data_IF_209682205317
#
_entry.id   IF_209682205317
#
_cell.length_a   1.000
_cell.length_b   1.000
_cell.length_c   1.000
_cell.angle_alpha   90.00
_cell.angle_beta   90.00
_cell.angle_gamma   90.00
#
_symmetry.space_group_name_H-M   'P 1'
#
loop_
_entity.id
_entity.type
_entity.pdbx_description
1 polymer ?
#
# COMPACT_ATOMS: atom_id res chain seq x y z
N UNK A 1 11.02 -13.17 8.55
CA UNK A 1 10.82 -11.89 8.52
C UNK A 1 10.92 -11.00 9.42
N UNK A 2 11.44 -10.13 9.77
CA UNK A 2 11.44 -9.25 11.49
C UNK A 2 9.89 -8.75 11.33
N UNK A 3 9.63 -8.17 10.91
CA UNK A 3 8.18 -7.35 11.15
C UNK A 3 6.90 -8.18 10.38
N UNK A 4 6.68 -9.76 10.02
CA UNK A 4 5.79 -10.61 10.05
C UNK A 4 6.00 -11.37 10.91
N UNK A 5 7.40 -11.70 11.39
CA UNK A 5 7.09 -12.53 12.59
C UNK A 5 6.95 -11.85 13.88
N UNK A 6 6.88 -10.50 13.71
CA UNK A 6 6.59 -9.23 15.08
C UNK A 6 5.18 -9.67 15.44
N UNK A 7 4.39 -9.13 13.58
CA UNK A 7 2.97 -9.45 13.55
C UNK A 7 2.36 -11.18 14.27
N UNK A 8 3.19 -11.50 13.94
CA UNK A 8 2.23 -13.05 14.13
C UNK A 8 2.61 -13.26 16.14
N UNK A 9 3.57 -12.72 16.55
CA UNK A 9 4.05 -13.02 17.57
C UNK A 9 2.72 -11.69 18.87
N UNK A 10 2.26 -10.28 18.46
CA UNK A 10 1.45 -9.59 18.55
C UNK A 10 0.22 -10.01 18.23
N UNK A 11 -0.28 -10.85 17.55
CA UNK A 11 -1.74 -11.23 17.29
C UNK A 11 -1.98 -12.50 18.32
N UNK A 12 -0.64 -13.03 18.59
CA UNK A 12 -0.50 -14.83 19.16
C UNK A 12 -0.89 -14.38 20.85
N UNK A 13 -0.18 -13.10 21.29
CA UNK A 13 -0.26 -12.36 22.72
C UNK A 13 -1.83 -11.71 22.92
N UNK A 14 -2.19 -11.08 22.07
CA UNK A 14 -3.67 -10.66 21.55
C UNK A 14 -4.09 -10.65 21.09
N UNK A 15 -5.33 -12.51 21.27
CA UNK A 15 -6.48 -13.05 20.75
C UNK A 15 -7.66 -11.75 20.41
N UNK A 16 -7.70 -11.31 21.35
CA UNK A 16 -9.40 -10.69 21.38
C UNK A 16 -8.87 -9.57 21.25
N UNK A 17 -9.70 -8.58 19.95
CA UNK A 17 -10.03 -7.35 20.43
C UNK A 17 -10.43 -6.79 19.02
N UNK A 18 -9.58 -5.60 18.74
CA UNK A 18 -9.60 -4.25 17.91
C UNK A 18 -7.81 -3.85 17.67
N UNK A 19 -7.52 -4.41 16.75
CA UNK A 19 -5.93 -4.30 16.58
C UNK A 19 -5.76 -3.12 15.23
N UNK A 20 -4.89 -2.20 15.49
CA UNK A 20 -4.37 -1.66 14.77
C UNK A 20 -3.24 -1.85 14.81
N UNK A 21 -2.00 -2.56 13.29
CA UNK A 21 -1.07 -2.83 13.26
C UNK A 21 -0.57 -2.33 12.07
N UNK A 22 0.76 -1.48 12.42
CA UNK A 22 1.61 -0.50 11.56
C UNK A 22 3.12 -0.85 11.25
N UNK A 23 3.45 -1.58 10.21
CA UNK A 23 4.05 -2.05 9.27
C UNK A 23 4.67 -1.43 8.43
N UNK A 24 5.79 -0.36 9.34
CA UNK A 24 7.10 0.62 8.53
C UNK A 24 8.11 -0.36 7.98
N UNK A 25 8.16 -0.37 6.55
CA UNK A 25 9.09 -0.93 6.24
C UNK A 25 10.14 -0.15 5.26
N UNK A 26 10.88 -1.16 5.06
CA UNK A 26 12.39 -0.35 4.10
C UNK A 26 11.97 -0.29 2.40
N UNK A 27 11.21 -1.31 2.20
CA UNK A 27 10.50 -1.33 0.49
C UNK A 27 11.38 -1.31 -0.47
N UNK A 28 11.60 -0.80 -1.33
CA UNK A 28 12.31 -0.80 -2.10
C UNK A 28 13.41 0.67 -2.10
N UNK A 29 13.78 0.95 -0.73
CA UNK A 29 14.82 1.81 -0.51
C UNK A 29 15.84 1.27 -1.16
N UNK A 30 17.21 2.40 -2.10
CA UNK A 30 18.36 2.21 -1.86
C UNK A 30 19.19 1.75 -0.97
N UNK A 31 20.29 0.51 -1.30
CA UNK A 31 20.98 -0.18 -2.21
C UNK A 31 19.66 -0.88 -2.26
N UNK A 32 19.55 -1.37 -3.31
CA UNK A 32 18.27 -2.14 -3.95
C UNK A 32 18.46 -4.30 -3.30
N UNK A 33 19.80 -4.56 -3.93
CA UNK A 33 19.92 -5.70 -4.01
C UNK A 33 20.35 -5.92 -2.07
N UNK A 34 20.28 -5.22 -1.05
CA UNK A 34 20.01 -5.66 0.00
C UNK A 34 18.85 -5.54 0.93
N UNK A 35 17.91 -5.43 -0.31
CA UNK A 35 16.20 -5.88 -0.06
C UNK A 35 15.59 -7.10 0.11
N UNK A 36 16.41 -7.94 -0.51
CA UNK A 36 15.58 -9.12 -0.64
C UNK A 36 17.19 -10.45 -0.63
N UNK A 37 16.29 -11.37 -0.45
CA UNK A 37 17.47 -12.40 -0.35
C UNK A 37 17.59 -13.04 -1.68
N UNK A 38 18.84 -13.87 -1.85
CA UNK A 38 19.74 -14.35 -2.88
C UNK A 38 18.78 -14.93 -3.81
N UNK A 39 17.52 -15.97 -3.13
CA UNK A 39 16.53 -16.40 -3.44
C UNK A 39 15.42 -15.59 -4.65
N UNK A 40 15.27 -14.76 -4.19
CA UNK A 40 14.23 -13.54 -5.21
C UNK A 40 15.04 -12.75 -6.15
N UNK A 41 16.44 -12.79 -6.33
CA UNK A 41 17.36 -12.43 -7.21
C UNK A 41 16.64 -13.11 -8.92
N UNK A 42 15.67 -12.67 -8.72
CA UNK A 42 14.86 -13.18 -10.18
C UNK A 42 15.63 -12.83 -11.65
N UNK A 43 15.59 -11.19 -11.23
CA UNK A 43 15.86 -10.36 -13.19
C UNK A 43 17.45 -10.14 -12.54
N UNK A 44 18.54 -10.47 -13.70
CA UNK A 44 20.04 -10.20 -13.88
C UNK A 44 20.37 -9.82 -14.89
N UNK A 45 21.68 -8.77 -15.10
CA UNK A 45 22.52 -8.81 -14.22
C UNK A 45 22.05 -8.01 -13.10
N UNK A 46 22.24 -7.97 -11.43
CA UNK A 46 21.87 -7.66 -11.14
C UNK A 46 22.89 -5.99 -10.60
N UNK A 47 22.82 -5.14 -10.00
CA UNK A 47 23.43 -3.86 -9.46
C UNK A 47 24.36 -4.06 -7.89
N UNK A 48 25.36 -4.77 -8.38
CA UNK A 48 25.89 -5.52 -6.98
C UNK A 48 26.81 -4.49 -6.36
N UNK A 49 26.52 -3.66 -5.29
CA UNK A 49 27.58 -2.32 -5.22
C UNK A 49 27.18 -1.03 -4.83
N UNK A 50 27.38 -0.41 -3.89
CA UNK A 50 27.33 1.09 -3.91
C UNK A 50 28.13 2.21 -4.84
N UNK A 51 29.08 1.66 -5.54
CA UNK A 51 29.89 2.82 -6.59
C UNK A 51 29.44 2.40 -8.16
N UNK A 52 29.46 4.00 -8.33
CA UNK A 52 28.10 4.25 -9.89
C UNK A 52 28.94 3.66 -11.09
N UNK A 53 29.11 2.17 -11.16
CA UNK A 53 29.44 1.43 -12.13
C UNK A 53 28.17 0.22 -13.05
N UNK A 54 27.13 1.02 -12.47
CA UNK A 54 25.63 -0.34 -12.91
C UNK A 54 25.44 0.42 -13.66
N UNK A 55 24.91 -0.03 -14.69
CA UNK A 55 23.83 0.17 -15.71
C UNK A 55 22.52 0.75 -15.32
N UNK A 56 21.74 1.25 -16.11
CA UNK A 56 20.36 1.43 -15.79
C UNK A 56 19.54 0.53 -15.85
N UNK A 57 20.12 -0.87 -16.46
CA UNK A 57 19.08 -2.02 -16.86
C UNK A 57 19.38 -2.91 -15.32
N UNK A 58 21.08 -2.98 -14.69
CA UNK A 58 21.07 -3.59 -13.71
C UNK A 58 20.32 -3.19 -12.47
N UNK A 59 19.98 -1.54 -12.85
CA UNK A 59 19.61 -0.73 -11.39
C UNK A 59 17.97 -1.64 -11.56
N UNK A 60 17.66 -1.68 -12.59
CA UNK A 60 16.10 -1.96 -12.68
C UNK A 60 16.26 -3.37 -12.17
N UNK A 61 16.77 -4.14 -12.67
CA UNK A 61 16.28 -5.22 -12.51
C UNK A 61 16.86 -5.67 -11.13
N UNK A 62 17.38 -5.15 -10.23
CA UNK A 62 17.88 -4.95 -8.81
C UNK A 62 16.54 -4.49 -8.00
N UNK A 63 15.80 -3.14 -8.31
CA UNK A 63 14.92 -2.67 -8.13
C UNK A 63 13.44 -3.45 -7.86
N UNK A 64 13.47 -4.04 -9.34
CA UNK A 64 12.29 -4.77 -9.75
C UNK A 64 12.21 -6.20 -8.89
N UNK A 65 13.64 -7.51 -8.64
CA UNK A 65 13.78 -7.82 -7.52
C UNK A 65 13.34 -7.64 -5.99
N UNK A 66 13.64 -6.15 -5.43
CA UNK A 66 13.18 -5.96 -4.58
C UNK A 66 11.19 -5.72 -4.16
N UNK A 67 10.85 -5.51 -5.52
CA UNK A 67 9.19 -5.01 -5.69
C UNK A 67 8.82 -5.95 -5.80
N UNK A 68 9.18 -7.63 -5.93
CA UNK A 68 8.65 -8.72 -5.54
C UNK A 68 9.06 -9.59 -4.47
N UNK A 69 9.96 -9.22 -3.49
CA UNK A 69 10.02 -9.06 -1.85
C UNK A 69 8.69 -8.54 -1.27
N UNK A 70 8.71 -7.20 -2.27
CA UNK A 70 7.61 -6.14 -1.03
C UNK A 70 6.27 -7.33 -1.72
N UNK A 71 5.96 -7.64 -2.82
CA UNK A 71 4.92 -8.61 -3.07
C UNK A 71 4.66 -10.19 -2.35
N UNK A 72 5.57 -10.72 -1.74
CA UNK A 72 6.21 -11.40 -0.85
C UNK A 72 5.61 -11.57 0.53
N UNK A 73 6.12 -9.66 1.26
CA UNK A 73 5.69 -9.73 2.31
C UNK A 73 4.70 -8.97 2.52
N UNK A 74 3.49 -8.38 1.24
CA UNK A 74 2.43 -8.34 1.58
C UNK A 74 1.52 -9.58 1.70
N UNK A 75 2.06 -10.35 1.04
CA UNK A 75 1.03 -11.69 0.76
C UNK A 75 1.23 -12.65 2.00
N UNK A 76 2.28 -12.32 2.76
CA UNK A 76 2.63 -12.84 4.14
C UNK A 76 1.73 -12.37 5.19
N UNK A 77 1.59 -10.93 5.53
CA UNK A 77 0.79 -10.03 5.97
C UNK A 77 -0.52 -10.62 5.94
N UNK A 78 -0.92 -10.89 4.58
CA UNK A 78 -2.80 -11.22 4.53
C UNK A 78 -2.55 -12.37 4.67
N UNK A 79 -1.72 -13.10 4.80
CA UNK A 79 -1.78 -14.81 5.32
C UNK A 79 -2.15 -15.20 6.69
N UNK A 80 -1.49 -13.91 7.78
CA UNK A 80 -1.86 -13.92 9.11
C UNK A 80 -3.01 -13.90 9.15
N UNK A 81 -3.72 -12.74 8.25
CA UNK A 81 -5.44 -12.25 8.86
C UNK A 81 -6.44 -12.43 7.98
N UNK A 82 -6.20 -13.65 7.02
CA UNK A 82 -7.20 -14.34 6.04
C UNK A 82 -8.16 -14.84 6.63
N UNK A 83 -8.33 -15.40 7.85
CA UNK A 83 -9.19 -16.40 8.78
C UNK A 83 -9.52 -15.35 9.91
N UNK A 84 -9.33 -13.77 9.49
CA UNK A 84 -9.84 -12.96 10.93
C UNK A 84 -10.85 -11.64 10.22
N UNK A 85 -11.34 -10.95 10.45
CA UNK A 85 -12.33 -9.80 9.88
C UNK A 85 -11.16 -8.71 9.93
N UNK A 86 -10.89 -8.91 8.74
CA UNK A 86 -9.19 -7.94 8.68
C UNK A 86 -9.66 -7.39 7.25
N UNK A 87 -9.20 -5.92 7.37
CA UNK A 87 -8.35 -4.89 6.13
C UNK A 87 -7.26 -4.57 6.01
N UNK A 88 -6.52 -4.65 5.12
CA UNK A 88 -5.16 -4.73 5.13
C UNK A 88 -5.01 -3.24 4.12
N UNK A 89 -4.72 -2.06 4.56
CA UNK A 89 -4.09 -1.42 3.54
C UNK A 89 -2.44 -0.98 3.20
N UNK A 90 -1.91 -0.62 1.70
CA UNK A 90 -0.74 -0.52 1.38
C UNK A 90 -0.44 0.75 0.62
N UNK A 91 0.39 1.35 1.02
CA UNK A 91 0.94 2.44 0.12
C UNK A 91 2.15 2.55 0.08
N UNK A 92 3.12 2.98 -0.70
CA UNK A 92 4.54 3.49 -0.83
C UNK A 92 4.71 5.11 -0.44
N UNK A 93 5.28 5.50 0.38
CA UNK A 93 5.69 6.63 0.98
C UNK A 93 6.08 7.87 -0.45
N UNK A 94 6.78 7.42 -1.24
CA UNK A 94 6.86 7.88 -2.52
C UNK A 94 7.47 6.68 -3.52
N UNK A 95 7.71 7.34 -4.55
CA UNK A 95 8.90 6.36 -5.65
C UNK A 95 10.22 6.69 -6.11
N UNK A 96 10.71 6.06 -7.27
CA UNK A 96 11.97 5.93 -7.20
C UNK A 96 12.55 6.49 -8.90
N UNK A 97 13.05 7.55 -8.66
CA UNK A 97 13.91 7.60 -10.07
C UNK A 97 15.14 6.55 -11.00
N UNK A 98 15.21 6.10 -11.37
CA UNK A 98 16.61 5.47 -12.03
C UNK A 98 16.32 5.42 -13.62
N UNK A 99 17.27 6.41 -14.30
CA UNK A 99 17.60 6.90 -14.86
C UNK A 99 19.32 6.79 -15.48
N UNK A 100 19.42 7.12 -16.36
CA UNK A 100 20.68 7.39 -17.50
C UNK A 100 21.95 8.13 -16.20
N UNK A 101 21.56 9.17 -15.65
CA UNK A 101 22.21 10.32 -15.06
C UNK A 101 21.84 10.41 -13.83
N UNK A 102 20.80 9.88 -13.16
CA UNK A 102 20.04 9.96 -11.75
C UNK A 102 19.48 8.95 -11.22
N UNK A 103 19.41 8.28 -9.93
CA UNK A 103 19.04 7.60 -8.96
C UNK A 103 18.76 8.15 -7.78
N UNK A 104 17.95 7.41 -6.85
CA UNK A 104 17.08 7.84 -5.76
C UNK A 104 16.17 8.83 -5.90
N UNK A 105 15.67 9.29 -4.56
CA UNK A 105 14.22 10.39 -4.44
C UNK A 105 14.90 11.10 -3.64
N UNK A 106 14.29 12.06 -3.80
CA UNK A 106 14.50 13.31 -2.33
C UNK A 106 14.29 14.67 -3.33
N UNK A 107 14.17 14.61 -4.72
CA UNK A 107 14.40 15.53 -5.58
C UNK A 107 13.44 16.86 -5.20
N UNK A 108 13.91 18.13 -5.16
CA UNK A 108 12.96 19.11 -4.89
C UNK A 108 11.68 19.29 -5.14
N UNK A 109 10.72 19.43 -4.65
CA UNK A 109 9.17 18.90 -5.20
C UNK A 109 8.32 20.10 -6.48
N UNK A 110 8.87 21.00 -6.63
CA UNK A 110 8.77 21.66 -7.94
C UNK A 110 9.66 21.02 -9.17
N UNK A 111 10.59 20.64 -8.88
CA UNK A 111 11.12 19.31 -10.08
C UNK A 111 11.43 18.16 -10.34
N UNK A 112 11.41 17.26 -9.08
CA UNK A 112 10.86 16.41 -8.92
C UNK A 112 9.83 15.21 -9.99
N UNK A 113 10.38 14.43 -10.65
CA UNK A 113 10.18 13.76 -11.92
C UNK A 113 8.99 12.62 -11.38
N UNK A 114 8.01 12.67 -12.31
CA UNK A 114 6.61 12.00 -12.02
C UNK A 114 6.69 10.63 -11.33
N UNK A 115 7.45 10.00 -11.50
CA UNK A 115 8.30 8.50 -11.21
C UNK A 115 8.33 8.79 -10.01
N UNK A 116 8.91 9.96 -8.69
CA UNK A 116 8.56 10.05 -7.61
C UNK A 116 7.37 10.65 -6.54
N UNK A 117 6.61 10.51 -7.51
CA UNK A 117 5.54 10.64 -7.10
C UNK A 117 4.52 9.72 -7.39
N UNK A 118 4.27 8.88 -8.45
CA UNK A 118 3.48 7.62 -8.72
C UNK A 118 3.46 6.49 -8.04
N UNK A 119 2.68 6.21 -6.91
CA UNK A 119 2.90 4.98 -6.04
C UNK A 119 1.90 4.24 -6.45
N UNK A 120 2.10 2.55 -5.97
CA UNK A 120 1.68 1.44 -5.79
C UNK A 120 0.73 1.95 -4.17
N UNK A 121 -0.88 1.62 -4.63
CA UNK A 121 -2.13 1.68 -3.17
C UNK A 121 -2.30 0.40 -3.38
N UNK A 122 -2.90 -0.33 -1.89
CA UNK A 122 -3.81 -1.47 -2.41
C UNK A 122 -4.44 -1.47 -1.09
N UNK A 123 -5.49 -2.45 -1.43
CA UNK A 123 -6.58 -2.40 -0.54
C UNK A 123 -7.43 -3.64 -0.22
N UNK A 124 -6.61 -4.15 0.40
CA UNK A 124 -7.36 -6.05 0.74
C UNK A 124 -8.56 -6.41 1.81
N UNK A 125 -9.40 -6.86 1.65
CA UNK A 125 -10.23 -7.12 2.50
C UNK A 125 -10.53 -8.79 2.73
N UNK A 126 -10.12 -9.36 4.11
CA UNK A 126 -10.85 -10.92 4.44
C UNK A 126 -12.93 -11.15 3.76
N UNK A 127 -12.38 -12.02 3.80
CA UNK A 127 -13.67 -12.63 3.34
C UNK A 127 -14.68 -12.45 4.31
N UNK A 128 -14.03 -12.80 5.82
CA UNK A 128 -14.98 -12.62 7.16
C UNK A 128 -15.35 -11.01 7.10
N UNK A 129 -14.42 -10.48 6.61
CA UNK A 129 -14.59 -9.06 7.14
C UNK A 129 -15.76 -8.60 5.91
N UNK A 130 -16.04 -9.04 5.13
CA UNK A 130 -16.82 -8.69 3.92
C UNK A 130 -18.22 -9.41 4.11
N UNK A 131 -18.63 -10.65 5.09
CA UNK A 131 -19.61 -11.34 5.76
C UNK A 131 -20.69 -9.76 6.19
N UNK A 132 -20.09 -8.52 6.38
CA UNK A 132 -21.14 -7.45 6.87
C UNK A 132 -21.57 -7.24 5.90
N UNK A 133 -22.68 -6.71 5.40
CA UNK A 133 -23.38 -6.38 4.29
C UNK A 133 -22.93 -4.89 4.08
N UNK A 134 -22.30 -4.02 4.96
CA UNK A 134 -21.87 -2.55 4.62
C UNK A 134 -20.76 -2.32 4.25
N UNK A 135 -19.63 -3.69 5.12
CA UNK A 135 -18.35 -3.88 4.20
C UNK A 135 -18.15 -4.17 2.71
N UNK A 136 -18.92 -5.29 2.75
CA UNK A 136 -19.15 -5.73 1.50
C UNK A 136 -19.69 -4.35 0.12
N UNK A 137 -20.52 -3.57 0.79
CA UNK A 137 -20.72 -3.02 -0.29
C UNK A 137 -19.55 -1.46 -0.64
N UNK A 138 -19.15 -1.57 0.55
CA UNK A 138 -17.27 -0.42 0.95
C UNK A 138 -16.45 -1.05 -0.05
N UNK A 139 -16.65 -2.35 -0.26
CA UNK A 139 -15.39 -3.08 -1.02
C UNK A 139 -15.81 -3.19 -2.53
N UNK A 140 -17.12 -3.08 -3.24
CA UNK A 140 -17.81 -3.01 -4.01
C UNK A 140 -17.39 -1.58 -4.88
N UNK A 141 -17.65 -0.58 -3.97
CA UNK A 141 -17.28 0.94 -4.08
C UNK A 141 -16.22 0.97 -4.24
N UNK A 142 -14.77 1.09 -3.45
CA UNK A 142 -13.57 0.79 -4.21
C UNK A 142 -12.93 0.41 -5.20
N UNK A 143 -13.92 -1.15 -5.61
CA UNK A 143 -13.64 -1.90 -6.90
C UNK A 143 -13.88 -0.76 -7.84
N UNK A 144 -14.85 0.24 -8.15
CA UNK A 144 -15.23 0.93 -8.63
C UNK A 144 -14.29 1.97 -8.92
N UNK A 145 -13.93 2.59 -7.42
CA UNK A 145 -12.88 3.19 -7.57
C UNK A 145 -11.08 2.98 -7.95
N UNK A 146 -11.35 2.27 -7.80
CA UNK A 146 -9.92 1.54 -9.53
C UNK A 146 -10.27 1.04 -9.99
N UNK A 147 -11.44 0.85 -10.86
CA UNK A 147 -11.75 0.88 -12.29
C UNK A 147 -11.60 1.83 -12.85
N UNK A 148 -11.67 3.00 -12.43
CA UNK A 148 -11.68 4.07 -13.19
C UNK A 148 -10.38 4.33 -13.36
N UNK A 149 -9.31 3.89 -12.47
CA UNK A 149 -8.00 4.33 -13.00
C UNK A 149 -7.62 5.88 -12.69
N UNK A 150 -8.61 6.52 -11.75
CA UNK A 150 -7.97 8.09 -11.51
C UNK A 150 -6.88 8.35 -10.05
N UNK A 151 -5.71 9.04 -10.53
CA UNK A 151 -4.74 8.83 -9.24
C UNK A 151 -5.41 9.45 -8.52
N UNK A 152 -5.12 8.43 -7.24
CA UNK A 152 -5.22 8.84 -5.55
C UNK A 152 -4.10 9.35 -5.35
N UNK A 153 -4.22 10.15 -3.99
CA UNK A 153 -3.29 11.06 -3.41
C UNK A 153 -3.06 10.22 -1.69
N UNK A 154 -2.34 10.66 -1.13
CA UNK A 154 -1.95 10.40 0.08
C UNK A 154 -2.66 11.55 1.17
N UNK A 155 -3.29 12.87 0.97
CA UNK A 155 -4.04 13.17 1.76
C UNK A 155 -5.31 12.48 2.15
N UNK A 156 -5.67 11.66 0.81
CA UNK A 156 -7.09 11.02 1.21
C UNK A 156 -6.99 9.38 2.12
N UNK A 157 -5.59 9.23 2.44
CA UNK A 157 -5.56 7.50 3.02
C UNK A 157 -6.51 8.02 4.58
N UNK A 158 -6.20 8.61 5.10
CA UNK A 158 -6.74 9.32 6.65
C UNK A 158 -8.30 8.91 6.66
N UNK A 159 -8.63 10.22 5.69
CA UNK A 159 -10.17 9.79 5.25
C UNK A 159 -10.86 8.53 4.98
N UNK A 160 -10.01 7.83 3.98
CA UNK A 160 -10.46 6.31 3.43
C UNK A 160 -10.23 5.64 4.80
N UNK A 161 -9.09 5.64 5.25
CA UNK A 161 -9.20 4.20 5.84
C UNK A 161 -9.60 4.18 7.48
N UNK A 162 -10.38 5.71 7.86
CA UNK A 162 -11.64 5.85 8.77
C UNK A 162 -13.11 5.90 8.40
N UNK A 163 -13.26 6.20 7.30
CA UNK A 163 -14.48 6.18 6.68
C UNK A 163 -14.57 4.27 6.08
N UNK A 164 -13.75 3.38 5.56
CA UNK A 164 -13.75 2.20 5.89
C UNK A 164 -14.14 1.44 6.64
N UNK A 165 -14.04 2.03 7.65
CA UNK A 165 -13.50 1.62 9.16
C UNK A 165 -15.24 1.57 9.92
N UNK A 166 -15.96 2.52 9.10
CA UNK A 166 -16.97 2.85 9.58
C UNK A 166 -17.41 3.80 10.47
N UNK A 167 -16.04 4.85 10.09
CA UNK A 167 -16.23 5.84 11.25
C UNK A 167 -16.77 6.98 10.84
N UNK A 168 -17.55 8.46 11.55
CA UNK A 168 -18.17 9.35 11.16
C UNK A 168 -17.69 10.42 12.01
N UNK A 169 -17.35 11.78 11.43
CA UNK A 169 -17.14 12.60 12.25
C UNK A 169 -18.17 13.84 11.82
N UNK A 170 -19.24 14.19 12.80
CA UNK A 170 -20.04 15.39 12.77
C UNK A 170 -19.26 16.41 12.34
N UNK A 171 -18.13 17.06 12.75
CA UNK A 171 -17.17 18.06 12.93
C UNK A 171 -16.54 18.25 11.73
N UNK A 172 -15.95 17.54 10.58
CA UNK A 172 -15.58 17.39 9.34
C UNK A 172 -14.28 17.03 9.47
N UNK A 173 -14.00 16.28 10.86
CA UNK A 173 -12.96 15.58 10.94
C UNK A 173 -12.49 14.37 9.82
N UNK A 174 -13.51 14.06 9.77
CA UNK A 174 -13.64 12.84 7.91
C UNK A 174 -14.03 13.56 7.18
N UNK A 175 -13.27 13.81 6.05
CA UNK A 175 -13.68 14.38 5.23
C UNK A 175 -14.14 13.07 3.88
N UNK A 176 -15.21 13.20 3.56
CA UNK A 176 -16.09 12.52 2.95
C UNK A 176 -16.30 12.20 1.64
N UNK A 177 -15.78 13.63 0.65
CA UNK A 177 -15.12 13.84 -0.52
C UNK A 177 -13.74 12.90 -0.52
N UNK A 178 -13.12 12.18 0.49
CA UNK A 178 -11.58 11.85 0.08
C UNK A 178 -11.98 10.24 0.36
N UNK A 179 -12.93 9.97 0.95
CA UNK A 179 -13.02 8.58 1.66
C UNK A 179 -13.80 8.05 0.27
N UNK A 180 -12.83 6.67 0.15
CA UNK A 180 -12.89 6.14 -0.72
C UNK A 180 -13.90 4.73 -1.01
N UNK A 181 -14.40 4.51 0.41
CA UNK A 181 -15.59 3.29 0.73
C UNK A 181 -17.09 4.42 0.68
N UNK A 182 -16.81 5.61 0.59
CA UNK A 182 -17.77 5.86 0.68
C UNK A 182 -19.17 6.06 -0.29
N UNK A 183 -20.27 5.36 -0.02
CA UNK A 183 -21.45 5.70 -0.96
C UNK A 183 -21.80 6.17 -1.46
N UNK A 184 -21.88 7.22 -2.00
CA UNK A 184 -22.83 8.77 -2.08
C UNK A 184 -24.24 7.93 -1.71
N UNK A 185 -25.07 8.22 -0.86
CA UNK A 185 -26.61 8.46 -1.16
C UNK A 185 -27.60 9.06 -2.07
N UNK A 186 -27.78 7.36 -2.48
CA UNK A 186 -29.17 7.53 -3.64
C UNK A 186 -29.56 9.01 -3.59
N UNK A 187 -29.85 9.99 -4.50
CA UNK A 187 -30.05 11.46 -4.57
C UNK A 187 -31.61 10.46 -4.21
N UNK A 188 -32.07 10.73 -3.13
CA UNK A 188 -33.93 10.54 -3.01
C UNK A 188 -34.33 11.36 -4.28
N UNK A 189 -34.89 10.74 -5.46
CA UNK A 189 -35.59 11.23 -6.40
C UNK A 189 -36.72 12.13 -5.99
N UNK A 190 -36.74 13.12 -5.67
CA UNK A 190 -37.63 14.13 -4.64
C UNK A 190 -39.22 13.74 -5.79
N UNK A 191 -39.76 13.09 -4.92
CA UNK A 191 -41.26 12.36 -5.31
C UNK A 191 -41.54 13.35 -4.53
N UNK A 192 -41.65 14.88 -4.97
CA UNK A 192 -43.26 15.49 -4.45
C UNK A 192 -43.37 16.79 -5.43
#
# INVERSE_FOLDING_TARGET
MLLVDEMQQSLGRNPDGKHLIILHTKGSHFNYTQRYPRSFAQWKPECIGVDSGCTKAQMINSYDNSVTYVDHFISSVIDQVRDKKAIVFYAADHGESINEREHLHGTPRELAPPEQFRVPMMVWMSDKYLENPVNAQAFAQLKKEADMKVPRRHVELYDTIMGCLGYTSPDGGINENNNWCHIPQAKEASAN
#
